data_IF_332781931477
#
_entry.id   IF_332781931477
#
_cell.length_a   1.000
_cell.length_b   1.000
_cell.length_c   1.000
_cell.angle_alpha   90.00
_cell.angle_beta   90.00
_cell.angle_gamma   90.00
#
_symmetry.space_group_name_H-M   'P 1'
#
loop_
_entity.id
_entity.type
_entity.pdbx_description
1 polymer ?
#
# COMPACT_ATOMS: atom_id res chain seq x y z
N UNK A 1 12.83 -7.90 13.76
CA UNK A 1 12.93 -6.85 14.30
C UNK A 1 11.40 -5.97 13.89
N UNK A 2 10.12 -6.79 13.27
CA UNK A 2 8.64 -5.44 13.53
C UNK A 2 8.34 -5.97 14.99
N UNK A 3 8.26 -7.21 15.89
CA UNK A 3 7.73 -6.93 16.72
C UNK A 3 7.69 -5.87 17.92
N UNK A 4 9.27 -5.54 17.60
CA UNK A 4 9.75 -4.35 18.51
C UNK A 4 8.69 -2.87 18.48
N UNK A 5 8.05 -2.62 17.32
CA UNK A 5 7.56 -1.61 17.27
C UNK A 5 6.39 -1.49 17.44
N UNK A 6 5.56 -2.48 17.52
CA UNK A 6 4.22 -2.49 18.13
C UNK A 6 4.22 -2.08 19.79
N UNK A 7 3.92 -0.57 19.86
CA UNK A 7 3.48 -0.36 20.96
C UNK A 7 2.47 -1.00 21.72
N UNK A 8 2.37 -0.80 23.29
CA UNK A 8 1.16 -0.50 23.89
C UNK A 8 -0.69 -0.10 23.57
N UNK A 9 0.06 1.37 22.82
CA UNK A 9 -0.93 1.52 22.15
C UNK A 9 -1.53 1.59 20.04
N UNK A 10 -0.51 0.59 19.75
CA UNK A 10 -0.29 0.30 18.50
C UNK A 10 -2.18 -0.13 17.98
N UNK A 11 -2.79 0.36 16.90
CA UNK A 11 -4.10 -0.36 16.26
C UNK A 11 -3.82 -1.47 16.16
N UNK A 12 -2.98 -2.24 16.02
CA UNK A 12 -2.12 -3.75 15.01
C UNK A 12 -2.52 -4.73 16.52
N UNK A 13 -1.99 -4.27 17.71
CA UNK A 13 -1.73 -4.51 18.78
C UNK A 13 -3.06 -6.04 19.10
N UNK A 14 -4.55 -5.90 18.59
CA UNK A 14 -5.47 -6.63 18.77
C UNK A 14 -5.30 -7.33 17.87
N UNK A 15 -4.66 -7.37 16.85
CA UNK A 15 -4.26 -8.30 15.43
C UNK A 15 -3.32 -9.25 15.45
N UNK A 16 -2.80 -9.19 16.53
CA UNK A 16 -1.04 -9.63 16.55
C UNK A 16 -1.20 -11.05 16.45
N UNK A 17 -1.65 -11.92 17.37
CA UNK A 17 -2.47 -13.01 17.41
C UNK A 17 -2.26 -13.79 16.04
N UNK A 18 -3.66 -13.56 15.59
CA UNK A 18 -3.90 -13.52 14.09
C UNK A 18 -3.15 -13.49 12.86
N UNK A 19 -2.37 -12.26 13.25
CA UNK A 19 -1.06 -12.33 12.42
C UNK A 19 0.23 -12.80 12.37
N UNK A 20 0.36 -13.63 13.37
CA UNK A 20 1.33 -15.01 13.94
C UNK A 20 0.67 -16.25 13.52
N UNK A 21 -0.32 -16.26 13.64
CA UNK A 21 -1.13 -17.29 13.00
C UNK A 21 -1.29 -17.64 11.50
N UNK A 22 -1.51 -16.96 11.26
CA UNK A 22 -1.11 -16.31 9.58
C UNK A 22 0.44 -16.45 8.73
N UNK A 23 0.97 -16.21 9.72
CA UNK A 23 2.45 -16.41 9.86
C UNK A 23 3.22 -17.57 9.59
N UNK A 24 2.78 -18.52 10.64
CA UNK A 24 3.01 -19.60 10.56
C UNK A 24 2.35 -20.55 9.84
N UNK A 25 1.21 -20.21 8.94
CA UNK A 25 0.81 -21.08 7.82
C UNK A 25 1.33 -20.59 6.67
N UNK A 26 2.49 -19.94 6.69
CA UNK A 26 3.17 -20.28 5.32
C UNK A 26 4.30 -20.65 5.54
N UNK A 27 4.76 -21.25 4.43
CA UNK A 27 5.96 -22.08 3.99
C UNK A 27 7.60 -20.19 4.29
N UNK A 28 8.38 -20.52 4.95
CA UNK A 28 9.17 -19.40 5.07
C UNK A 28 9.76 -19.65 3.52
N UNK A 29 10.39 -20.69 2.99
CA UNK A 29 10.94 -20.63 1.43
C UNK A 29 10.11 -19.71 0.10
N UNK A 30 8.48 -20.37 0.27
CA UNK A 30 7.70 -19.99 -0.55
C UNK A 30 7.82 -17.97 -0.06
N UNK A 31 7.84 -17.77 1.19
CA UNK A 31 8.00 -15.70 1.44
C UNK A 31 9.43 -15.29 1.36
N UNK A 32 10.55 -16.29 1.78
CA UNK A 32 11.62 -15.85 1.01
C UNK A 32 11.71 -15.22 -0.75
N UNK A 33 11.05 -16.44 -1.64
CA UNK A 33 11.35 -16.10 -2.65
C UNK A 33 10.14 -15.04 -3.19
N UNK A 34 8.59 -15.09 -2.33
CA UNK A 34 8.08 -13.92 -3.17
C UNK A 34 9.02 -12.24 -2.58
N UNK A 35 9.24 -12.01 -1.07
CA UNK A 35 10.16 -11.27 -1.26
C UNK A 35 11.18 -10.67 -2.07
N UNK A 36 11.85 -11.74 -2.59
CA UNK A 36 12.97 -11.57 -3.54
C UNK A 36 12.61 -11.31 -4.86
N UNK A 37 11.13 -12.08 -5.43
CA UNK A 37 10.79 -11.44 -6.48
C UNK A 37 10.14 -9.81 -6.28
N UNK A 38 9.55 -9.54 -5.50
CA UNK A 38 9.68 -7.98 -5.25
C UNK A 38 10.26 -7.27 -4.86
N UNK A 39 11.41 -7.46 -4.31
CA UNK A 39 12.28 -6.93 -4.39
C UNK A 39 13.52 -6.50 -6.00
N UNK A 40 13.17 -7.85 -6.78
CA UNK A 40 13.80 -7.01 -8.24
C UNK A 40 13.08 -6.50 -9.21
N UNK A 41 11.32 -6.69 -8.95
CA UNK A 41 10.78 -6.04 -9.69
C UNK A 41 10.63 -4.36 -9.55
N UNK A 42 10.59 -4.20 -10.78
CA UNK A 42 10.98 -2.60 -11.33
C UNK A 42 9.91 -2.23 -12.60
N UNK A 43 8.96 -1.10 -12.15
CA UNK A 43 7.71 -0.83 -12.87
C UNK A 43 7.99 0.16 -13.57
N UNK A 44 9.00 1.31 -13.06
CA UNK A 44 9.35 2.40 -13.51
C UNK A 44 9.66 2.32 -15.25
N UNK A 45 10.04 1.05 -16.27
CA UNK A 45 10.42 1.75 -17.26
C UNK A 45 8.92 1.92 -18.47
N UNK A 46 7.60 1.27 -17.78
CA UNK A 46 6.17 0.80 -18.15
C UNK A 46 5.19 1.77 -17.15
N UNK A 47 5.56 2.02 -15.87
CA UNK A 47 4.07 2.73 -15.63
C UNK A 47 3.74 3.85 -16.08
N UNK A 48 4.71 4.86 -16.40
CA UNK A 48 4.72 6.35 -16.73
C UNK A 48 3.60 6.23 -18.50
N UNK A 49 3.64 5.10 -18.75
CA UNK A 49 3.04 4.98 -20.31
C UNK A 49 1.17 3.98 -20.37
N UNK A 50 0.81 3.82 -19.28
CA UNK A 50 -0.33 3.45 -18.89
C UNK A 50 -1.39 3.97 -20.12
N UNK A 51 -1.41 5.23 -20.07
CA UNK A 51 -2.74 5.72 -20.17
C UNK A 51 -4.28 6.00 -19.65
N UNK A 52 -4.34 5.47 -18.71
CA UNK A 52 -5.79 5.30 -17.67
C UNK A 52 -5.43 6.30 -16.60
N UNK A 53 -6.64 6.69 -16.10
CA UNK A 53 -6.80 7.26 -15.07
C UNK A 53 -6.12 6.48 -13.62
N UNK A 54 -5.43 7.02 -12.69
CA UNK A 54 -4.80 6.29 -11.56
C UNK A 54 -5.33 7.29 -10.67
N UNK A 55 -5.03 6.38 -9.62
CA UNK A 55 -5.57 7.01 -8.01
C UNK A 55 -4.67 6.19 -7.23
N UNK A 56 -3.97 6.85 -6.62
CA UNK A 56 -2.69 6.42 -5.39
C UNK A 56 -3.42 6.57 -3.94
N UNK A 57 -3.71 6.15 -3.47
CA UNK A 57 -3.74 5.96 -1.49
C UNK A 57 -2.07 5.69 -1.03
N UNK A 58 -2.07 7.08 -1.07
CA UNK A 58 -0.76 7.26 0.19
C UNK A 58 -0.79 7.44 1.31
N UNK A 59 0.17 6.03 2.16
CA UNK A 59 0.46 6.37 3.80
C UNK A 59 1.40 6.59 3.98
N UNK A 60 0.51 7.92 4.84
CA UNK A 60 1.90 8.73 5.57
C UNK A 60 3.02 8.17 6.47
N UNK A 61 2.94 7.25 6.72
CA UNK A 61 3.86 6.87 7.72
C UNK A 61 3.83 5.20 7.87
N UNK A 62 4.15 5.46 6.80
CA UNK A 62 4.33 3.47 6.13
C UNK A 62 5.96 3.73 6.45
N UNK A 63 6.60 2.93 6.29
CA UNK A 63 8.31 2.07 6.78
C UNK A 63 8.30 0.99 6.30
N UNK A 64 7.29 0.50 5.63
CA UNK A 64 7.91 -0.73 4.61
C UNK A 64 7.91 -0.36 3.19
N UNK A 65 7.05 0.73 2.72
CA UNK A 65 7.25 1.18 1.25
C UNK A 65 6.92 2.32 1.53
N UNK A 66 8.26 3.47 1.86
CA UNK A 66 8.70 4.88 2.15
C UNK A 66 7.27 5.69 0.95
N UNK A 67 6.96 6.53 2.50
CA UNK A 67 5.62 7.37 1.35
C UNK A 67 6.69 8.77 0.49
N UNK A 68 8.21 8.75 0.09
CA UNK A 68 8.94 9.17 -0.84
C UNK A 68 8.54 8.09 -1.97
N UNK A 69 9.07 6.73 -1.94
CA UNK A 69 8.59 5.75 -3.16
C UNK A 69 7.12 5.78 -3.57
N UNK A 70 6.26 5.74 -2.80
CA UNK A 70 4.58 6.23 -2.98
C UNK A 70 4.58 7.12 -4.14
N UNK A 71 5.27 8.59 -3.16
CA UNK A 71 4.86 10.01 -4.60
C UNK A 71 5.64 9.63 -5.32
N UNK A 72 6.46 8.88 -5.32
CA UNK A 72 7.54 8.63 -6.83
C UNK A 72 6.40 8.04 -7.73
N UNK A 73 5.91 7.10 -7.16
CA UNK A 73 5.03 6.12 -8.32
C UNK A 73 3.55 7.11 -8.67
N UNK A 74 3.13 7.58 -7.85
CA UNK A 74 1.97 8.23 -8.14
C UNK A 74 2.66 9.75 -8.87
N UNK A 75 3.90 10.18 -9.09
CA UNK A 75 4.41 10.98 -9.92
C UNK A 75 4.56 10.46 -11.49
N UNK A 76 5.11 9.38 -11.29
CA UNK A 76 5.38 8.65 -12.91
C UNK A 76 3.79 8.43 -13.51
N UNK A 77 2.69 7.95 -12.70
CA UNK A 77 1.92 7.78 -13.17
C UNK A 77 1.14 9.30 -13.49
N UNK A 78 1.34 10.51 -12.79
CA UNK A 78 0.06 11.46 -12.90
C UNK A 78 -0.89 10.83 -12.34
N UNK A 79 -0.54 10.40 -11.24
CA UNK A 79 -2.03 9.50 -10.26
C UNK A 79 -2.75 10.75 -9.45
N UNK A 80 -4.10 10.81 -9.12
CA UNK A 80 -4.50 11.70 -8.38
C UNK A 80 -4.11 10.99 -6.75
N UNK A 81 -3.66 11.67 -5.76
CA UNK A 81 -3.22 11.33 -4.40
C UNK A 81 -4.29 11.26 -3.49
N UNK A 82 -4.51 10.15 -3.01
CA UNK A 82 -5.13 10.40 -1.49
C UNK A 82 -4.68 10.32 -0.33
N UNK A 83 -4.18 10.99 0.37
CA UNK A 83 -3.22 10.72 1.38
C UNK A 83 -3.93 10.64 2.41
N UNK A 84 -3.30 9.13 3.16
CA UNK A 84 -4.07 8.49 4.49
C UNK A 84 -3.10 8.61 5.18
N UNK A 85 -3.63 8.64 6.82
CA UNK A 85 -2.62 9.04 8.09
C UNK A 85 -2.47 7.43 8.53
N UNK A 86 -1.90 6.96 8.33
CA UNK A 86 -1.65 5.46 8.51
C UNK A 86 -0.32 4.90 7.93
N UNK A 87 -0.08 3.89 8.65
CA UNK A 87 1.33 2.82 8.07
C UNK A 87 1.00 1.56 7.47
N UNK A 88 2.12 0.84 7.07
CA UNK A 88 1.74 -0.27 5.77
C UNK A 88 0.25 -0.94 6.13
N UNK A 89 0.08 -0.95 7.30
CA UNK A 89 -0.73 -2.03 7.89
C UNK A 89 -2.46 -1.16 7.98
N UNK A 90 -2.43 -0.10 7.97
CA UNK A 90 -3.28 0.40 7.70
C UNK A 90 -5.15 0.59 7.72
N UNK A 91 -4.81 -0.80 6.84
CA UNK A 91 -6.04 -1.23 6.19
C UNK A 91 -6.67 -2.04 7.19
N UNK A 92 -5.84 -2.97 8.45
CA UNK A 92 -6.21 -3.47 9.01
C UNK A 92 -6.39 -3.04 10.53
N UNK A 93 -5.33 -1.81 11.00
CA UNK A 93 -5.54 -0.78 11.97
C UNK A 93 -6.71 0.34 11.93
N UNK A 94 -7.00 0.68 10.78
CA UNK A 94 -8.04 1.76 10.82
C UNK A 94 -9.07 1.50 9.77
N UNK A 95 -9.69 0.25 9.39
CA UNK A 95 -10.24 -0.36 8.52
C UNK A 95 -11.61 0.69 7.82
N UNK A 96 -12.11 1.86 8.64
CA UNK A 96 -12.89 2.48 8.16
C UNK A 96 -12.20 3.72 7.29
N UNK A 97 -11.61 4.22 7.33
CA UNK A 97 -10.59 5.02 7.08
C UNK A 97 -9.93 4.55 5.97
N UNK A 98 -9.18 3.89 5.70
CA UNK A 98 -8.82 2.87 5.07
C UNK A 98 -9.38 2.64 3.86
N UNK A 99 -10.81 2.32 3.93
CA UNK A 99 -12.19 1.88 2.96
C UNK A 99 -12.43 3.60 2.75
N UNK A 100 -12.68 4.10 3.37
CA UNK A 100 -12.94 5.89 3.00
C UNK A 100 -12.12 6.20 1.81
N UNK A 101 -10.76 6.32 2.28
CA UNK A 101 -9.96 6.68 1.31
C UNK A 101 -9.63 5.82 -0.08
N UNK A 102 -9.82 4.37 0.25
CA UNK A 102 -10.07 3.71 -1.26
C UNK A 102 -11.43 3.73 -2.25
N UNK A 103 -12.74 4.67 -1.36
CA UNK A 103 -13.55 5.20 -2.10
C UNK A 103 -13.72 6.19 -2.85
N UNK A 104 -13.25 6.98 -2.01
CA UNK A 104 -12.43 8.67 -2.70
C UNK A 104 -11.79 7.93 -3.67
N UNK A 105 -10.50 7.45 -3.57
CA UNK A 105 -9.73 6.99 -5.36
C UNK A 105 -10.53 6.95 -6.27
N UNK A 106 -11.18 5.35 -6.08
CA UNK A 106 -12.05 4.44 -7.22
C UNK A 106 -13.17 5.46 -7.62
N UNK A 107 -13.58 6.67 -7.08
CA UNK A 107 -15.17 7.77 -7.33
C UNK A 107 -14.26 8.55 -8.49
N UNK A 108 -12.94 8.96 -8.63
CA UNK A 108 -12.23 9.94 -8.38
C UNK A 108 -11.58 9.11 -10.15
N UNK A 109 -11.31 8.27 -9.86
CA UNK A 109 -10.98 6.79 -11.22
C UNK A 109 -11.82 6.88 -11.79
N UNK A 110 -13.23 6.54 -11.62
CA UNK A 110 -14.55 6.25 -12.25
C UNK A 110 -15.23 7.83 -12.98
N UNK A 111 -14.86 8.67 -12.20
CA UNK A 111 -15.31 9.89 -12.78
C UNK A 111 -14.38 10.60 -14.03
N UNK A 112 -13.17 10.09 -13.52
CA UNK A 112 -11.70 10.96 -14.83
C UNK A 112 -12.55 10.07 -16.55
N UNK A 113 -12.01 11.12 -17.42
CA UNK A 113 -12.28 10.92 -18.93
C UNK A 113 -11.02 9.78 -18.97
N UNK A 114 -11.22 9.26 -19.72
CA UNK A 114 -9.92 8.19 -20.34
C UNK A 114 -9.69 9.14 -22.19
N UNK A 115 -8.54 10.09 -21.60
CA UNK A 115 -8.16 10.75 -22.76
C UNK A 115 -7.80 9.77 -23.56
N UNK A 116 -8.52 9.61 -24.51
CA UNK A 116 -8.16 8.92 -25.66
C UNK A 116 -6.86 9.71 -26.67
N UNK A 117 -5.70 8.67 -26.94
CA UNK A 117 -4.28 9.64 -27.63
C UNK A 117 -4.45 9.95 -28.48
#
# INVERSE_FOLDING_TARGET
MFAKRVTRRHPLRRHLGWMLSEWRRNDPWHMAQAGRAISKFDARPFVGTLGIPVSVVLTTKDQLVAPRKQRALAEATRAHVVPLDGDHFVNVGKPDEFSAATLRAVRWVASARVVDP
#
